data_IF_979178300761
#
_entry.id   IF_979178300761
#
_cell.length_a   1.000
_cell.length_b   1.000
_cell.length_c   1.000
_cell.angle_alpha   90.00
_cell.angle_beta   90.00
_cell.angle_gamma   90.00
#
_symmetry.space_group_name_H-M   'P 1'
#
loop_
_entity.id
_entity.type
_entity.pdbx_description
1 polymer ?
#
# COMPACT_ATOMS: atom_id res chain seq x y z
N UNK A 1 35.49 -9.95 24.10
CA UNK A 1 35.04 -8.79 23.93
C UNK A 1 34.23 -8.54 24.61
N UNK A 2 33.50 -7.09 25.71
CA UNK A 2 33.01 -7.48 26.87
C UNK A 2 31.54 -7.01 26.94
N UNK A 3 31.02 -7.22 27.62
CA UNK A 3 29.41 -7.74 27.01
C UNK A 3 29.05 -5.87 27.03
N UNK A 4 29.35 -5.37 27.97
CA UNK A 4 29.18 -3.56 28.14
C UNK A 4 29.24 -3.06 27.36
N UNK A 5 30.26 -3.41 26.60
CA UNK A 5 30.97 -2.40 25.23
C UNK A 5 29.84 -2.84 23.69
N UNK A 6 29.51 -4.27 24.04
CA UNK A 6 28.40 -4.53 23.16
C UNK A 6 26.95 -3.64 23.46
N UNK A 7 26.69 -4.26 24.83
CA UNK A 7 25.22 -3.15 25.07
C UNK A 7 25.02 -1.49 24.76
N UNK A 8 26.23 -1.40 24.93
CA UNK A 8 26.42 0.62 25.06
C UNK A 8 26.64 1.31 23.23
N UNK A 9 27.34 -0.53 22.32
CA UNK A 9 27.15 -0.48 20.89
C UNK A 9 26.16 -0.01 20.39
N UNK A 10 24.66 -1.29 20.70
CA UNK A 10 23.78 -1.25 20.36
C UNK A 10 23.16 0.03 20.79
N UNK A 11 22.84 0.72 22.34
CA UNK A 11 22.16 1.97 22.54
C UNK A 11 22.30 2.98 21.91
N UNK A 12 23.13 2.74 21.32
CA UNK A 12 24.10 4.34 20.42
C UNK A 12 23.95 3.84 19.03
N UNK A 13 22.77 2.85 18.37
CA UNK A 13 22.98 2.45 16.70
C UNK A 13 21.63 3.48 16.79
N UNK A 14 21.61 4.30 15.68
CA UNK A 14 20.54 4.92 15.46
C UNK A 14 19.97 4.34 14.02
N UNK A 15 20.71 3.34 13.90
CA UNK A 15 20.06 2.51 12.14
C UNK A 15 18.76 1.46 12.42
N UNK A 16 19.04 1.23 13.98
CA UNK A 16 17.59 0.63 14.26
C UNK A 16 16.43 1.53 14.14
N UNK A 17 16.32 2.61 14.72
CA UNK A 17 15.38 3.87 14.88
C UNK A 17 15.04 4.10 13.68
N UNK A 18 15.87 4.34 12.66
CA UNK A 18 15.72 4.64 11.00
C UNK A 18 14.74 3.76 10.17
N UNK A 19 15.50 2.51 10.70
CA UNK A 19 14.57 1.47 9.93
C UNK A 19 13.22 1.18 10.33
N UNK A 20 12.54 1.35 11.47
CA UNK A 20 11.32 1.76 11.81
C UNK A 20 10.67 2.82 11.24
N UNK A 21 11.49 4.16 11.15
CA UNK A 21 10.78 5.24 10.60
C UNK A 21 10.75 5.23 8.62
N UNK A 22 11.70 4.36 8.01
CA UNK A 22 11.27 3.78 6.50
C UNK A 22 10.43 2.79 6.55
N UNK A 23 10.53 2.10 7.43
CA UNK A 23 8.83 0.62 7.65
C UNK A 23 7.82 1.13 7.63
N UNK A 24 7.93 2.73 8.51
CA UNK A 24 6.59 2.96 8.84
C UNK A 24 6.36 3.91 7.19
N UNK A 25 7.00 4.57 7.17
CA UNK A 25 6.41 5.18 5.60
C UNK A 25 6.71 4.22 4.44
N UNK A 26 7.53 3.26 4.07
CA UNK A 26 6.57 2.52 3.45
C UNK A 26 5.33 1.71 3.40
N UNK A 27 5.17 1.49 4.85
CA UNK A 27 3.83 1.21 5.30
C UNK A 27 2.37 2.00 4.74
N UNK A 28 3.13 3.24 4.79
CA UNK A 28 1.96 4.54 4.36
C UNK A 28 1.47 4.18 3.13
N UNK A 29 2.87 4.12 2.02
CA UNK A 29 2.98 3.89 1.02
C UNK A 29 1.99 3.14 0.61
N UNK A 30 1.97 1.48 1.11
CA UNK A 30 1.41 0.51 0.70
C UNK A 30 -0.03 0.53 0.69
N UNK A 31 -0.51 1.15 1.70
CA UNK A 31 -1.71 1.54 2.19
C UNK A 31 -2.53 2.18 1.01
N UNK A 32 -1.69 3.70 0.91
CA UNK A 32 -2.22 4.20 -0.23
C UNK A 32 -2.75 3.55 -1.45
N UNK A 33 -1.24 3.28 -2.00
CA UNK A 33 -1.53 1.78 -3.22
C UNK A 33 -2.60 1.03 -3.37
N UNK A 34 -3.06 0.66 -2.06
CA UNK A 34 -4.35 -0.07 -1.93
C UNK A 34 -5.57 0.47 -2.45
N UNK A 35 -5.54 1.38 -1.37
CA UNK A 35 -6.84 2.14 -1.26
C UNK A 35 -6.66 2.80 -3.08
N UNK A 36 -5.77 3.41 -3.92
CA UNK A 36 -5.68 3.72 -5.45
C UNK A 36 -6.06 2.51 -6.54
N UNK A 37 -5.83 1.46 -5.87
CA UNK A 37 -5.85 -0.03 -7.16
C UNK A 37 -7.07 -0.12 -6.88
N UNK A 38 -7.95 -0.18 -5.51
CA UNK A 38 -9.39 -0.70 -5.13
C UNK A 38 -9.78 0.60 -6.11
N UNK A 39 -9.89 1.67 -5.94
CA UNK A 39 -10.85 2.82 -6.92
C UNK A 39 -10.61 2.52 -8.35
N UNK A 40 -9.34 2.33 -9.24
CA UNK A 40 -9.09 2.01 -10.76
C UNK A 40 -9.80 0.66 -10.50
N UNK A 41 -9.86 -0.50 -9.57
CA UNK A 41 -10.68 -1.65 -9.97
C UNK A 41 -12.50 -1.15 -10.18
N UNK A 42 -13.18 -0.97 -9.22
CA UNK A 42 -14.54 -0.24 -9.08
C UNK A 42 -14.78 0.39 -10.03
N UNK A 43 -13.78 1.54 -10.83
CA UNK A 43 -14.49 2.21 -12.00
C UNK A 43 -14.25 1.44 -12.85
N UNK A 44 -13.20 0.67 -13.41
CA UNK A 44 -13.36 -0.22 -14.27
C UNK A 44 -14.70 -1.25 -14.43
N UNK A 45 -14.74 -1.93 -13.56
CA UNK A 45 -15.85 -2.72 -13.14
C UNK A 45 -17.42 -1.74 -13.18
N UNK A 46 -17.69 -0.76 -12.69
CA UNK A 46 -18.81 0.08 -13.38
C UNK A 46 -18.63 0.76 -14.90
N UNK A 47 -17.52 0.83 -15.35
CA UNK A 47 -17.47 0.84 -16.65
C UNK A 47 -18.16 -0.32 -17.98
N UNK A 48 -17.54 -1.02 -17.30
CA UNK A 48 -18.11 -2.59 -18.13
C UNK A 48 -19.52 -3.07 -17.55
N UNK A 49 -19.41 -2.64 -16.49
CA UNK A 49 -21.39 -2.46 -16.08
C UNK A 49 -22.28 -1.61 -17.29
N UNK A 50 -21.30 -0.26 -17.69
CA UNK A 50 -22.37 0.24 -18.14
C UNK A 50 -22.31 -0.46 -19.79
N UNK A 51 -21.61 -0.42 -20.04
CA UNK A 51 -21.30 -0.64 -21.29
C UNK A 51 -22.11 -2.47 -21.63
N UNK A 52 -22.19 -3.47 -20.35
CA UNK A 52 -23.14 -4.56 -20.55
C UNK A 52 -24.34 -3.65 -20.72
N UNK A 53 -24.73 -3.18 -19.72
CA UNK A 53 -26.39 -2.63 -19.92
C UNK A 53 -26.71 -1.77 -21.04
N UNK A 54 -26.12 -0.65 -21.65
CA UNK A 54 -26.36 -0.04 -22.72
C UNK A 54 -26.47 -1.20 -24.10
N UNK A 55 -25.67 -1.99 -23.58
CA UNK A 55 -25.57 -2.84 -24.95
C UNK A 55 -27.30 -3.71 -24.92
N UNK A 56 -27.00 -4.62 -24.11
CA UNK A 56 -28.46 -5.08 -23.89
C UNK A 56 -30.02 -4.44 -23.92
N UNK A 57 -29.93 -3.04 -23.55
CA UNK A 57 -30.71 -2.27 -24.03
C UNK A 57 -30.87 -2.14 -25.22
N UNK A 58 -29.75 -1.66 -26.15
CA UNK A 58 -29.42 -1.77 -27.81
C UNK A 58 -29.89 -3.21 -28.81
N UNK A 59 -29.67 -4.00 -27.87
CA UNK A 59 -30.36 -5.28 -28.12
C UNK A 59 -31.70 -5.71 -27.89
N UNK A 60 -32.08 -5.28 -27.08
CA UNK A 60 -33.75 -5.16 -26.57
C UNK A 60 -34.76 -4.42 -27.52
N UNK A 61 -34.51 -3.39 -27.56
CA UNK A 61 -35.21 -2.35 -28.40
C UNK A 61 -35.66 -2.58 -29.71
#
# INVERSE_FOLDING_TARGET
MKLTTFLKHIGNDNSGATAVEYGLIVSLIVIAMIGALNGVANETINMWSDVRTTSEEAMNG
#
